data_IF_610644649954
#
_entry.id   IF_610644649954
#
_cell.length_a   1.000
_cell.length_b   1.000
_cell.length_c   1.000
_cell.angle_alpha   90.00
_cell.angle_beta   90.00
_cell.angle_gamma   90.00
#
_symmetry.space_group_name_H-M   'P 1'
#
loop_
_entity.id
_entity.type
_entity.pdbx_description
1 polymer ?
#
# COMPACT_ATOMS: atom_id res chain seq x y z
N UNK A 1 -15.62 -0.20 -0.26
CA UNK A 1 -14.99 -1.03 0.78
C UNK A 1 -14.69 -1.97 0.10
N UNK A 2 -12.86 -2.10 0.36
CA UNK A 2 -12.07 -3.73 0.16
C UNK A 2 -12.20 -4.64 0.44
N UNK A 3 -12.07 -5.85 0.03
CA UNK A 3 -12.37 -7.08 0.58
C UNK A 3 -11.32 -7.60 0.27
N UNK A 4 -10.26 -8.65 1.25
CA UNK A 4 -9.48 -9.70 0.44
C UNK A 4 -10.79 -10.95 -0.12
N UNK A 5 -10.39 -11.43 -1.17
CA UNK A 5 -10.93 -12.70 -1.28
C UNK A 5 -9.55 -13.72 -1.82
N UNK A 6 -9.85 -14.61 -0.34
CA UNK A 6 -9.03 -15.89 -0.27
C UNK A 6 -9.08 -16.98 -0.38
N UNK A 7 -8.59 -17.42 -1.38
CA UNK A 7 -9.12 -19.36 -2.11
C UNK A 7 -8.88 -20.09 -0.27
N UNK A 8 -10.19 -20.65 -0.46
CA UNK A 8 -10.31 -21.66 0.99
C UNK A 8 -8.88 -22.68 0.84
N UNK A 9 -7.99 -22.80 1.48
CA UNK A 9 -6.50 -23.27 1.04
C UNK A 9 -5.18 -22.73 1.28
N UNK A 10 -5.88 -21.21 0.83
CA UNK A 10 -4.24 -20.66 0.15
C UNK A 10 -4.36 -19.29 1.19
N UNK A 11 -4.85 -19.39 2.42
CA UNK A 11 -4.51 -18.50 3.69
C UNK A 11 -3.37 -17.82 4.11
N UNK A 12 -2.21 -19.37 3.80
CA UNK A 12 -0.68 -19.59 4.12
C UNK A 12 0.20 -18.95 2.87
N UNK A 13 -0.44 -19.10 2.04
CA UNK A 13 0.09 -18.53 0.44
C UNK A 13 -0.14 -17.57 0.08
N UNK A 14 -0.89 -16.52 -0.58
CA UNK A 14 -0.93 -15.38 -0.35
C UNK A 14 -0.58 -14.67 0.71
N UNK A 15 0.54 -13.99 0.92
CA UNK A 15 0.80 -13.13 2.01
C UNK A 15 0.60 -11.31 2.13
N UNK A 16 0.73 -10.79 0.28
CA UNK A 16 -0.34 -9.53 0.31
C UNK A 16 -0.27 -9.04 -1.52
N UNK A 17 -1.31 -8.69 -1.26
CA UNK A 17 -2.46 -8.07 -2.60
C UNK A 17 -2.06 -6.54 -2.54
N UNK A 18 -1.52 -6.03 -3.78
CA UNK A 18 -1.22 -4.69 -3.66
C UNK A 18 -2.17 -4.33 -5.63
N UNK A 19 -2.94 -3.02 -5.44
CA UNK A 19 -3.79 -2.86 -6.60
C UNK A 19 -3.02 -1.06 -6.82
N UNK A 20 -2.14 -1.44 -8.11
CA UNK A 20 -1.92 -0.32 -8.85
C UNK A 20 -2.54 0.74 -9.61
N UNK A 21 -2.94 1.98 -9.64
CA UNK A 21 -2.93 2.35 -10.56
C UNK A 21 -2.26 2.63 -12.30
N UNK A 22 -2.48 2.18 -13.32
CA UNK A 22 -1.73 2.55 -14.29
C UNK A 22 -2.25 3.76 -15.55
N UNK A 23 -1.22 3.95 -16.41
CA UNK A 23 -1.10 4.99 -17.01
C UNK A 23 -3.18 4.64 -18.06
N UNK A 24 -3.60 5.53 -17.95
CA UNK A 24 -4.72 6.04 -19.11
C UNK A 24 -4.39 5.96 -20.59
N UNK A 25 -3.30 5.78 -20.95
CA UNK A 25 -2.88 4.92 -22.22
C UNK A 25 -2.41 3.63 -22.65
N UNK A 26 -2.96 3.03 -21.27
CA UNK A 26 -2.52 1.09 -21.23
C UNK A 26 -4.06 0.44 -22.34
N UNK A 27 -2.81 -0.03 -23.18
CA UNK A 27 -3.19 -0.69 -24.48
C UNK A 27 -4.45 -1.85 -23.83
N UNK A 28 -5.57 -1.94 -24.61
CA UNK A 28 -6.81 -2.58 -24.09
C UNK A 28 -6.50 -3.80 -24.53
N UNK A 29 -5.45 -4.59 -24.79
CA UNK A 29 -5.05 -5.44 -25.92
C UNK A 29 -4.70 -6.15 -24.48
N UNK A 30 -4.14 -5.64 -23.60
CA UNK A 30 -3.68 -6.37 -22.46
C UNK A 30 -4.43 -6.77 -20.99
N UNK A 31 -5.81 -6.41 -21.24
CA UNK A 31 -6.94 -6.74 -20.39
C UNK A 31 -6.63 -8.38 -20.35
N UNK A 32 -6.92 -8.43 -18.92
CA UNK A 32 -6.87 -9.93 -18.65
C UNK A 32 -5.19 -10.68 -18.91
N UNK A 33 -4.56 -10.00 -19.58
CA UNK A 33 -3.21 -11.13 -19.06
C UNK A 33 -2.55 -10.38 -17.79
N UNK A 34 -1.94 -11.86 -17.52
CA UNK A 34 -0.82 -11.73 -16.31
C UNK A 34 0.44 -12.01 -16.73
N UNK A 35 1.18 -11.78 -15.80
CA UNK A 35 3.12 -12.00 -16.00
C UNK A 35 3.55 -12.33 -14.53
N UNK A 36 4.33 -12.78 -14.73
CA UNK A 36 5.87 -12.54 -13.21
C UNK A 36 5.80 -11.36 -12.76
N UNK A 37 6.11 -10.90 -11.88
CA UNK A 37 6.34 -9.65 -11.88
C UNK A 37 7.99 -9.56 -11.54
N UNK A 38 8.41 -8.75 -12.29
CA UNK A 38 9.99 -8.59 -12.55
C UNK A 38 10.88 -9.36 -13.47
N UNK A 39 9.92 -10.17 -13.85
CA UNK A 39 10.56 -11.21 -15.08
C UNK A 39 10.82 -10.29 -16.32
N UNK A 40 11.92 -10.47 -17.02
CA UNK A 40 12.84 -10.00 -18.12
C UNK A 40 11.39 -9.96 -19.24
N UNK A 41 10.19 -10.92 -19.39
CA UNK A 41 9.49 -11.21 -20.40
C UNK A 41 7.88 -10.11 -20.12
N UNK A 42 8.24 -9.57 -18.66
CA UNK A 42 6.91 -8.73 -18.63
C UNK A 42 6.73 -7.77 -19.40
N UNK A 43 5.41 -7.43 -19.78
CA UNK A 43 5.11 -6.39 -20.65
C UNK A 43 5.52 -5.39 -20.15
N UNK A 44 6.50 -4.23 -21.02
CA UNK A 44 6.65 -2.90 -20.80
C UNK A 44 5.57 -2.20 -20.07
N UNK A 45 3.90 -2.31 -20.30
CA UNK A 45 3.19 -1.24 -20.26
C UNK A 45 2.87 -1.16 -18.71
N UNK A 46 3.13 -2.52 -18.24
CA UNK A 46 2.79 -2.55 -16.14
C UNK A 46 3.82 -1.96 -15.42
N UNK A 47 5.06 -1.67 -16.56
CA UNK A 47 5.90 -0.98 -15.42
C UNK A 47 4.92 0.33 -15.27
N UNK A 48 4.25 0.82 -16.32
CA UNK A 48 3.71 1.99 -15.91
C UNK A 48 2.72 2.04 -14.77
N UNK A 49 2.41 1.53 -13.99
CA UNK A 49 1.66 0.97 -12.90
C UNK A 49 2.12 1.29 -11.24
N UNK A 50 2.38 2.15 -11.40
CA UNK A 50 3.37 2.87 -10.11
C UNK A 50 2.66 3.13 -9.11
N UNK A 51 1.68 3.85 -8.82
CA UNK A 51 0.94 4.54 -7.93
C UNK A 51 0.08 3.14 -7.50
N UNK A 52 0.23 3.03 -5.97
CA UNK A 52 -0.74 2.05 -5.29
C UNK A 52 -1.93 2.70 -4.53
N UNK A 53 -3.18 2.28 -5.17
CA UNK A 53 -4.47 2.93 -4.81
C UNK A 53 -4.79 2.00 -3.05
N UNK A 54 -4.50 0.34 -3.25
CA UNK A 54 -4.64 -0.33 -2.56
C UNK A 54 -4.02 -1.41 -1.91
N UNK A 55 -3.51 -1.68 -0.60
CA UNK A 55 -2.75 -2.64 -0.16
C UNK A 55 -3.61 -3.98 0.60
N UNK A 56 -3.55 -4.96 0.84
CA UNK A 56 -3.69 -6.05 1.77
C UNK A 56 -2.46 -6.55 2.37
N UNK A 57 -2.41 -6.91 3.07
CA UNK A 57 -1.65 -8.49 3.98
C UNK A 57 -2.26 -9.49 4.82
N UNK A 58 -1.10 -10.52 4.74
CA UNK A 58 -1.60 -11.19 6.20
C UNK A 58 -2.58 -11.03 7.57
N UNK A 59 -2.99 -11.37 7.80
CA UNK A 59 -4.11 -11.14 9.09
C UNK A 59 -4.84 -9.71 8.95
N UNK A 60 -4.79 -9.22 7.91
CA UNK A 60 -4.96 -8.30 7.61
C UNK A 60 -6.75 -8.16 7.66
N UNK A 61 -7.92 -7.73 7.73
CA UNK A 61 -9.31 -8.24 7.67
C UNK A 61 -10.09 -6.67 6.41
N UNK A 62 -11.22 -6.68 5.65
CA UNK A 62 -11.37 -5.77 4.95
C UNK A 62 -11.01 -4.64 5.56
N UNK A 63 -10.95 -3.32 4.69
CA UNK A 63 -11.08 -2.41 4.71
C UNK A 63 -12.52 -1.32 4.73
N UNK A 64 -12.34 -0.54 5.82
CA UNK A 64 -13.80 0.42 4.97
C UNK A 64 -13.31 2.09 5.24
N UNK A 65 -13.51 2.69 4.61
CA UNK A 65 -13.12 4.31 4.10
C UNK A 65 -14.18 5.24 4.77
N UNK A 66 -13.63 6.12 5.53
CA UNK A 66 -14.72 7.02 6.28
C UNK A 66 -15.72 7.51 5.33
N UNK A 67 -16.93 7.45 5.87
CA UNK A 67 -18.21 7.97 5.41
C UNK A 67 -18.06 8.89 4.49
N UNK A 68 -17.73 10.13 4.31
CA UNK A 68 -16.99 11.13 3.85
C UNK A 68 -15.76 11.06 2.77
N UNK A 69 -14.82 9.63 2.60
CA UNK A 69 -14.49 9.45 1.73
C UNK A 69 -14.39 8.70 1.23
N UNK A 70 -13.88 8.53 -0.65
CA UNK A 70 -13.68 7.25 -1.39
C UNK A 70 -12.59 7.79 -2.16
N UNK A 71 -12.19 6.33 -2.65
CA UNK A 71 -10.93 6.15 -3.65
C UNK A 71 -12.25 6.39 -4.93
N UNK A 72 -11.96 7.45 -5.95
CA UNK A 72 -12.44 8.06 -7.28
C UNK A 72 -11.84 6.65 -8.06
N UNK A 73 -12.58 6.01 -9.07
CA UNK A 73 -12.21 5.92 -10.00
C UNK A 73 -13.20 5.83 -11.28
N UNK A 74 -12.40 5.87 -12.62
CA UNK A 74 -13.15 5.46 -13.64
C UNK A 74 -13.48 6.78 -14.53
N UNK A 75 -13.33 8.24 -13.99
CA UNK A 75 -13.34 9.34 -14.87
C UNK A 75 -11.99 9.74 -15.63
N UNK A 76 -12.16 10.74 -16.59
CA UNK A 76 -10.87 11.12 -17.20
C UNK A 76 -9.67 11.74 -15.99
N UNK A 77 -9.79 11.80 -14.76
CA UNK A 77 -8.94 12.03 -13.98
C UNK A 77 -7.86 11.26 -13.07
N UNK A 78 -9.29 9.91 -12.99
CA UNK A 78 -9.49 8.49 -12.28
C UNK A 78 -8.49 7.88 -12.88
N UNK A 79 -8.08 7.05 -11.92
CA UNK A 79 -7.80 5.31 -12.61
C UNK A 79 -8.28 4.94 -13.71
N UNK A 80 -8.14 4.44 -14.53
CA UNK A 80 -8.90 3.74 -15.81
C UNK A 80 -8.47 2.47 -15.97
N UNK A 81 -7.19 1.65 -15.55
CA UNK A 81 -7.02 0.55 -15.55
C UNK A 81 -6.07 0.26 -14.47
N UNK A 82 -6.16 -0.71 -13.70
CA UNK A 82 -5.67 -0.76 -12.73
C UNK A 82 -4.47 -2.33 -12.78
N UNK A 83 -3.53 -2.37 -11.88
CA UNK A 83 -2.79 -3.94 -12.44
C UNK A 83 -2.99 -4.47 -10.53
N UNK A 84 -2.70 -5.92 -10.70
CA UNK A 84 -3.33 -6.59 -9.15
C UNK A 84 -1.85 -7.37 -9.37
N UNK A 85 -1.10 -6.57 -8.07
CA UNK A 85 -0.07 -8.16 -8.11
C UNK A 85 -0.44 -9.11 -6.66
N UNK A 86 0.28 -9.85 -6.94
CA UNK A 86 -0.16 -10.78 -5.39
C UNK A 86 1.06 -11.35 -5.46
N UNK A 87 1.82 -11.35 -3.92
CA UNK A 87 2.69 -11.81 -3.44
C UNK A 87 2.37 -13.03 -3.20
N UNK A 88 3.26 -14.61 -3.26
CA UNK A 88 3.00 -15.61 -2.53
C UNK A 88 4.22 -16.25 -1.80
N UNK A 89 4.02 -16.52 -0.87
CA UNK A 89 4.79 -17.10 -0.07
C UNK A 89 4.35 -18.68 0.51
N UNK A 90 5.65 -19.40 -0.50
CA UNK A 90 5.26 -20.70 -0.44
C UNK A 90 6.85 -21.62 0.11
N UNK A 91 6.65 -21.83 1.18
CA UNK A 91 8.24 -21.88 1.79
C UNK A 91 8.41 -23.30 1.83
N UNK A 92 6.73 -24.02 1.60
CA UNK A 92 7.20 -25.69 1.22
C UNK A 92 7.31 -26.14 -0.13
N UNK A 93 7.29 -25.08 -1.68
CA UNK A 93 7.73 -25.57 -2.68
C UNK A 93 6.42 -26.16 -3.16
N UNK A 94 5.47 -26.22 -2.87
CA UNK A 94 4.53 -26.50 -3.20
C UNK A 94 4.09 -26.27 -4.66
N UNK A 95 3.93 -27.66 -5.61
CA UNK A 95 3.57 -27.38 -6.63
C UNK A 95 1.95 -27.82 -7.27
N UNK A 96 2.12 -27.28 -8.15
CA UNK A 96 0.63 -27.74 -8.71
C UNK A 96 -0.75 -26.72 -8.18
N UNK A 97 -0.39 -25.68 -7.39
CA UNK A 97 -1.40 -25.36 -6.77
C UNK A 97 -2.49 -24.19 -7.73
N UNK A 98 -3.51 -23.97 -7.88
CA UNK A 98 -4.25 -23.37 -8.71
C UNK A 98 -4.93 -22.10 -8.04
N UNK A 99 -4.56 -21.11 -8.00
CA UNK A 99 -5.26 -19.89 -6.98
C UNK A 99 -5.98 -18.92 -7.57
N UNK A 100 -7.24 -18.43 -7.56
CA UNK A 100 -8.12 -17.28 -7.72
C UNK A 100 -8.34 -16.19 -6.58
N UNK A 101 -7.30 -16.19 -6.04
CA UNK A 101 -7.40 -15.08 -4.67
C UNK A 101 -7.32 -13.72 -5.17
N UNK A 102 -7.76 -12.93 -4.62
CA UNK A 102 -7.90 -11.31 -5.18
C UNK A 102 -8.98 -10.65 -4.27
N UNK A 103 -9.03 -8.94 -4.50
CA UNK A 103 -10.07 -8.13 -3.68
C UNK A 103 -11.07 -8.08 -4.45
N UNK A 104 -12.03 -7.53 -3.31
CA UNK A 104 -13.37 -7.47 -3.37
C UNK A 104 -13.44 -6.05 -3.44
N UNK A 105 -13.76 -5.05 -4.61
CA UNK A 105 -14.30 -3.84 -4.54
C UNK A 105 -15.76 -3.74 -4.67
N UNK A 106 -16.32 -2.78 -2.97
CA UNK A 106 -17.88 -2.48 -3.03
C UNK A 106 -17.66 -0.85 -3.26
N UNK A 107 -18.18 -0.39 -4.55
CA UNK A 107 -18.24 0.94 -4.89
C UNK A 107 -19.65 1.64 -5.17
N UNK A 108 -20.16 3.16 -4.90
CA UNK A 108 -20.85 3.50 -5.42
C UNK A 108 -20.87 4.38 -6.53
N UNK A 109 -21.79 5.00 -7.25
CA UNK A 109 -21.75 6.05 -8.51
C UNK A 109 -22.07 7.33 -7.72
N UNK A 110 -22.38 7.84 -6.63
CA UNK A 110 -22.77 8.83 -5.85
C UNK A 110 -21.08 8.64 -5.25
N UNK A 111 -20.19 10.24 -5.67
CA UNK A 111 -18.95 10.87 -5.32
C UNK A 111 -18.96 11.01 -3.87
N UNK A 112 -18.06 10.77 -2.79
CA UNK A 112 -17.86 11.06 -1.47
C UNK A 112 -17.26 12.68 -1.37
N UNK A 113 -17.58 13.10 -0.56
CA UNK A 113 -17.11 14.54 -0.51
C UNK A 113 -15.38 14.59 -0.27
N UNK A 114 -14.41 13.61 -0.19
CA UNK A 114 -12.89 13.57 -0.43
C UNK A 114 -12.35 12.55 -0.73
N UNK A 115 -11.38 12.31 -2.22
CA UNK A 115 -11.07 11.59 -2.38
C UNK A 115 -10.20 11.04 -1.43
N UNK A 116 -9.81 9.60 -1.28
CA UNK A 116 -8.83 8.97 -0.93
C UNK A 116 -7.55 9.12 -1.82
N UNK A 117 -6.45 9.14 -1.31
CA UNK A 117 -5.29 8.29 -2.11
C UNK A 117 -4.27 7.86 -1.01
N UNK A 118 -3.22 7.37 -1.44
CA UNK A 118 -2.18 6.39 -0.57
C UNK A 118 -0.84 6.97 -0.45
N UNK A 119 0.08 7.44 0.29
CA UNK A 119 1.05 7.99 0.51
C UNK A 119 2.07 6.60 1.38
N UNK A 120 3.40 6.41 0.07
CA UNK A 120 4.01 5.53 0.84
C UNK A 120 5.32 6.51 1.58
N UNK A 121 5.45 5.76 2.78
CA UNK A 121 6.74 6.73 3.55
C UNK A 121 7.39 5.39 4.08
N UNK A 122 8.59 5.43 4.32
CA UNK A 122 9.86 4.67 4.51
C UNK A 122 10.68 4.33 3.73
N UNK A 123 11.77 3.82 3.99
CA UNK A 123 12.85 3.03 3.45
C UNK A 123 12.32 2.38 1.91
N UNK A 124 13.12 3.19 0.77
CA UNK A 124 12.95 2.19 -0.55
C UNK A 124 14.06 1.24 -0.78
N UNK A 125 12.97 0.27 -1.60
CA UNK A 125 13.53 -1.29 -1.76
C UNK A 125 14.87 -0.89 -2.49
N UNK A 126 15.92 -1.09 -1.67
CA UNK A 126 17.23 -0.40 -2.35
C UNK A 126 18.20 -1.50 -1.93
N UNK A 127 19.24 -1.84 -2.91
CA UNK A 127 20.60 -2.86 -2.41
C UNK A 127 21.22 -2.12 -1.88
N UNK A 128 21.02 -0.62 -1.48
CA UNK A 128 22.06 0.26 -0.55
C UNK A 128 21.53 0.19 1.05
N UNK A 129 20.28 -0.06 1.17
CA UNK A 129 19.89 -0.52 2.55
C UNK A 129 20.11 -1.73 3.10
N UNK A 130 20.65 -2.26 4.42
CA UNK A 130 21.10 -3.25 4.56
C UNK A 130 21.12 -3.41 6.05
N UNK A 131 20.53 -4.96 6.58
CA UNK A 131 20.71 -5.03 8.21
C UNK A 131 21.52 -5.79 8.28
N UNK A 132 23.09 -5.06 9.24
CA UNK A 132 23.97 -6.58 9.42
C UNK A 132 23.55 -7.49 10.39
N UNK A 133 24.13 -8.99 9.73
CA UNK A 133 23.77 -9.71 10.25
C UNK A 133 24.39 -10.06 11.71
N UNK A 134 23.09 -10.42 12.56
CA UNK A 134 24.03 -10.64 14.12
C UNK A 134 23.51 -10.05 15.00
N UNK A 135 22.68 -8.05 14.29
CA UNK A 135 22.61 -7.41 15.77
C UNK A 135 21.69 -7.90 16.12
N UNK A 136 21.71 -7.65 17.60
CA UNK A 136 20.13 -7.97 18.11
C UNK A 136 19.53 -6.73 18.05
N UNK A 137 19.53 -6.04 17.85
CA UNK A 137 18.98 -4.29 17.03
C UNK A 137 19.29 -3.75 16.25
N UNK A 138 18.74 -3.52 15.23
CA UNK A 138 19.14 -2.04 13.79
C UNK A 138 17.83 -1.50 13.87
N UNK A 139 18.22 0.02 14.20
CA UNK A 139 17.12 0.68 13.73
C UNK A 139 17.23 1.44 12.17
N UNK A 140 16.00 1.19 11.57
CA UNK A 140 16.09 1.85 9.96
C UNK A 140 15.24 2.71 9.17
N UNK A 141 15.56 3.84 9.21
CA UNK A 141 14.71 4.82 9.25
C UNK A 141 14.68 5.68 7.99
N UNK A 142 13.48 5.89 7.21
CA UNK A 142 13.47 6.62 6.00
C UNK A 142 12.36 8.11 6.05
N UNK A 143 12.50 9.17 5.62
CA UNK A 143 11.71 10.36 5.70
C UNK A 143 11.43 10.60 4.78
N UNK A 144 10.13 11.16 4.53
CA UNK A 144 9.45 12.15 3.63
C UNK A 144 9.75 13.39 4.56
N UNK A 145 10.73 14.52 3.72
CA UNK A 145 11.22 16.07 4.17
C UNK A 145 10.18 16.90 3.61
N UNK A 146 10.08 18.18 4.78
CA UNK A 146 9.40 19.19 4.33
C UNK A 146 9.77 19.66 2.65
N UNK A 147 10.64 19.23 2.16
CA UNK A 147 11.03 19.79 0.63
C UNK A 147 9.95 18.87 -0.02
N UNK A 148 9.98 17.38 0.44
CA UNK A 148 9.31 16.58 -0.24
C UNK A 148 7.75 16.69 -0.48
N UNK A 149 7.12 17.23 0.76
CA UNK A 149 5.90 17.29 1.15
C UNK A 149 5.23 18.27 0.46
N UNK A 150 6.36 19.66 0.42
CA UNK A 150 6.35 20.78 -0.07
C UNK A 150 6.26 20.84 -1.57
N UNK A 151 6.80 19.96 -2.18
CA UNK A 151 6.96 19.71 -3.57
C UNK A 151 5.79 18.84 -4.17
N UNK A 152 5.53 17.55 -3.66
CA UNK A 152 3.99 16.85 -3.75
C UNK A 152 2.69 17.47 -3.39
N UNK A 153 2.45 18.45 -2.59
CA UNK A 153 1.35 19.00 -1.83
C UNK A 153 0.84 20.51 -2.05
N UNK A 154 2.49 21.54 -2.32
CA UNK A 154 2.26 22.63 -2.02
C UNK A 154 1.16 23.27 -3.12
N UNK A 155 1.15 22.81 -4.12
CA UNK A 155 0.51 23.50 -5.45
C UNK A 155 -1.12 22.72 -5.47
N UNK A 156 -1.20 21.12 -5.55
CA UNK A 156 -2.54 20.83 -5.83
C UNK A 156 -3.72 20.94 -4.19
N UNK A 157 -2.73 20.91 -3.37
CA UNK A 157 -2.93 20.23 -1.84
C UNK A 157 -2.70 21.47 -0.59
N UNK A 158 -2.62 22.77 -0.80
CA UNK A 158 -1.90 24.07 0.26
C UNK A 158 -2.43 23.80 1.51
N UNK A 159 -3.78 23.38 1.80
CA UNK A 159 -4.40 22.76 2.97
C UNK A 159 -3.68 21.69 3.56
N UNK A 160 -3.07 20.88 3.31
CA UNK A 160 -2.58 19.54 3.71
C UNK A 160 -3.82 18.35 3.04
N UNK A 161 -3.16 17.17 3.85
CA UNK A 161 -4.14 16.07 3.74
C UNK A 161 -4.34 15.66 4.83
N UNK A 162 -5.45 14.74 4.86
CA UNK A 162 -6.16 14.26 6.25
C UNK A 162 -5.84 12.33 6.42
N UNK A 163 -4.84 12.59 6.90
CA UNK A 163 -4.78 10.80 6.93
C UNK A 163 -5.54 9.99 8.49
N UNK A 164 -6.52 8.77 7.94
CA UNK A 164 -7.45 8.49 8.11
C UNK A 164 -6.59 7.32 8.63
N UNK A 165 -6.34 6.54 8.06
CA UNK A 165 -6.05 4.59 8.42
C UNK A 165 -4.31 5.24 8.22
N UNK A 166 -3.38 4.09 8.32
CA UNK A 166 -1.90 3.38 8.08
C UNK A 166 -1.97 2.08 7.81
N UNK A 167 -1.16 1.38 7.12
CA UNK A 167 -0.91 -0.21 7.01
C UNK A 167 0.56 0.34 7.42
N UNK A 168 1.05 -0.93 8.41
CA UNK A 168 2.69 -0.80 8.64
C UNK A 168 3.21 -2.30 7.94
N UNK A 169 4.01 -2.17 7.89
CA UNK A 169 5.14 -3.63 6.51
C UNK A 169 6.19 -3.38 6.57
N UNK A 170 6.66 -4.62 6.74
CA UNK A 170 7.76 -4.97 6.77
C UNK A 170 8.14 -6.49 6.06
N UNK A 171 9.30 -6.94 6.01
CA UNK A 171 9.65 -8.55 5.58
C UNK A 171 10.07 -9.09 6.80
N UNK A 172 10.24 -10.14 7.14
CA UNK A 172 10.71 -11.21 8.13
C UNK A 172 11.49 -10.66 9.38
N UNK A 173 12.65 -9.69 9.05
CA UNK A 173 13.72 -9.29 10.05
C UNK A 173 12.80 -7.86 10.92
N UNK A 174 11.37 -7.13 10.38
CA UNK A 174 11.00 -6.78 11.00
C UNK A 174 10.59 -7.27 12.54
N UNK A 175 10.44 -6.38 13.53
CA UNK A 175 10.09 -6.11 15.27
C UNK A 175 9.40 -5.31 15.56
N UNK A 176 9.61 -3.83 14.96
CA UNK A 176 8.78 -2.56 15.62
C UNK A 176 8.57 -1.45 14.37
N UNK A 177 7.92 -0.99 14.26
CA UNK A 177 7.63 0.14 13.38
C UNK A 177 6.66 1.19 13.95
N UNK A 178 7.27 2.53 13.28
CA UNK A 178 6.73 3.82 13.94
C UNK A 178 6.21 4.46 12.77
N UNK A 179 5.63 5.35 12.61
CA UNK A 179 5.02 6.14 11.62
C UNK A 179 4.71 7.36 12.48
N UNK A 180 6.36 8.48 12.20
CA UNK A 180 6.36 9.80 13.09
C UNK A 180 5.71 10.92 11.96
N UNK A 181 5.20 11.44 13.08
CA UNK A 181 5.05 13.27 12.29
C UNK A 181 5.55 14.02 12.59
N UNK A 182 6.40 14.70 12.35
CA UNK A 182 6.77 15.81 12.71
C UNK A 182 6.16 17.58 12.07
N UNK A 183 6.00 17.91 13.06
CA UNK A 183 5.65 19.80 12.51
C UNK A 183 6.75 20.86 13.28
N UNK A 184 7.34 21.33 12.53
CA UNK A 184 8.13 22.52 12.94
C UNK A 184 8.86 22.01 14.03
N UNK A 185 9.90 21.03 13.60
CA UNK A 185 10.91 20.25 14.51
C UNK A 185 10.32 19.52 15.92
N UNK A 186 8.87 20.12 16.14
CA UNK A 186 8.10 19.18 17.41
C UNK A 186 7.61 17.76 16.59
N UNK A 187 7.97 16.82 16.93
CA UNK A 187 6.84 15.25 17.28
C UNK A 187 5.81 15.23 17.68
N UNK A 188 4.85 14.78 16.88
CA UNK A 188 3.15 14.70 17.02
C UNK A 188 2.95 13.28 17.79
N UNK A 189 1.53 12.93 17.71
CA UNK A 189 1.64 12.39 18.52
C UNK A 189 1.55 10.66 17.09
N UNK A 190 2.09 9.85 17.19
CA UNK A 190 2.39 8.84 16.31
C UNK A 190 1.15 8.53 15.43
N UNK A 191 1.58 8.95 14.04
CA UNK A 191 0.74 7.83 13.08
C UNK A 191 -0.01 6.83 13.18
N UNK A 192 0.65 5.89 13.51
CA UNK A 192 0.96 4.13 13.98
C UNK A 192 1.81 3.86 14.50
N UNK A 193 1.76 2.51 15.22
CA UNK A 193 2.86 2.29 15.91
C UNK A 193 2.18 0.33 16.05
N UNK A 194 3.39 -0.70 16.11
CA UNK A 194 3.45 -2.03 16.16
C UNK A 194 4.83 -2.19 16.65
N UNK A 195 5.00 -2.34 18.52
CA UNK A 195 6.23 -2.64 19.05
C UNK A 195 6.58 -3.91 19.13
N UNK A 196 5.50 -4.81 18.58
CA UNK A 196 5.27 -6.39 18.57
C UNK A 196 5.03 -6.87 16.97
N UNK A 197 5.56 -6.04 16.26
CA UNK A 197 5.45 -6.46 14.61
C UNK A 197 5.34 -8.08 14.86
N UNK A 198 4.56 -8.41 14.05
CA UNK A 198 4.31 -9.83 13.47
C UNK A 198 4.34 -9.48 11.74
N UNK A 199 5.18 -10.47 11.13
CA UNK A 199 5.14 -10.24 9.14
C UNK A 199 3.45 -10.89 9.46
N UNK A 200 2.83 -12.16 9.62
CA UNK A 200 1.92 -12.69 9.51
C UNK A 200 0.45 -11.82 10.15
N UNK A 201 1.22 -10.49 10.63
CA UNK A 201 -0.14 -10.24 10.99
C UNK A 201 0.12 -8.24 10.89
N UNK A 202 -1.20 -7.86 9.71
CA UNK A 202 -0.27 -6.76 8.60
C UNK A 202 -1.77 -6.18 8.82
N UNK A 203 -2.17 -5.18 9.34
CA UNK A 203 -3.80 -4.56 9.48
C UNK A 203 -3.53 -3.38 9.14
N UNK A 204 -4.62 -2.37 8.12
CA UNK A 204 -5.03 -1.09 8.79
C UNK A 204 -5.11 -0.83 10.08
N UNK A 205 -4.67 0.23 10.85
CA UNK A 205 -4.66 1.01 11.93
C UNK A 205 -5.07 2.02 11.36
N UNK A 206 -6.73 1.89 12.54
CA UNK A 206 -7.34 3.36 11.68
C UNK A 206 -7.20 4.66 12.57
N UNK A 207 -6.93 5.72 12.77
CA UNK A 207 -6.55 6.87 13.32
C UNK A 207 -7.96 7.14 14.17
N UNK A 208 -7.58 7.47 15.22
CA UNK A 208 -9.22 7.36 16.16
C UNK A 208 -9.81 9.17 15.88
N UNK A 209 -8.47 10.26 15.55
CA UNK A 209 -8.63 11.47 15.33
C UNK A 209 -7.56 11.77 13.45
N UNK A 210 -8.58 11.78 13.15
CA UNK A 210 -7.97 12.27 11.41
C UNK A 210 -6.20 13.21 11.41
N UNK A 211 -5.46 13.10 11.28
CA UNK A 211 -4.16 14.00 11.31
C UNK A 211 -4.26 14.59 9.61
N UNK A 212 -4.02 16.32 10.15
CA UNK A 212 -3.37 16.85 9.04
C UNK A 212 -2.01 16.42 8.40
N UNK A 213 -1.54 16.44 7.66
CA UNK A 213 -0.05 16.57 7.28
C UNK A 213 -0.11 17.57 6.37
N UNK A 214 0.56 18.41 6.52
CA UNK A 214 0.61 19.82 5.46
C UNK A 214 1.98 20.05 4.61
N UNK A 215 2.35 20.77 3.82
CA UNK A 215 3.02 20.92 2.64
C UNK A 215 4.51 21.41 3.46
#
# INVERSE_FOLDING_TARGET
QVEPLIQKGHENLVHHILLYQCSSSLNGSLLGAGHECYHPNMPDAFLTCETVLFAWAIGGQGFTYPPHVGLSIGTAADPQFVLMEVHYDNPSYAEGLIDSSGLRLIYTPVLRQYDAGVIEAGLWVSLFHNIPPGMPEFISEGHCTRECLTEALGAERPTGIHVFAVLLHAHLAGRAIRMRHFRQGAEQKLLAHDEEFDFNFQEFQYLTEERTILP
#
